data_IF_931770053546
#
_entry.id   IF_931770053546
#
_cell.length_a   1.000
_cell.length_b   1.000
_cell.length_c   1.000
_cell.angle_alpha   90.00
_cell.angle_beta   90.00
_cell.angle_gamma   90.00
#
_symmetry.space_group_name_H-M   'P 1'
#
loop_
_entity.id
_entity.type
_entity.pdbx_description
1 polymer ?
#
# COMPACT_ATOMS: atom_id res chain seq x y z
N UNK A 1 -2.37 0.84 4.11
CA UNK A 1 -3.11 1.18 2.99
C UNK A 1 -2.23 3.12 2.91
N UNK A 2 -1.73 3.09 1.60
CA UNK A 2 -1.46 4.27 0.95
C UNK A 2 -2.33 4.89 1.02
N UNK A 3 -2.19 6.34 1.75
CA UNK A 3 -2.85 7.72 1.61
C UNK A 3 -2.29 8.50 0.96
N UNK A 4 -2.47 9.30 0.14
CA UNK A 4 -2.16 10.83 -0.37
C UNK A 4 -2.05 11.57 0.51
N UNK A 5 -3.61 11.99 0.43
CA UNK A 5 -3.46 13.58 1.15
C UNK A 5 -3.93 13.08 2.59
N UNK A 6 -4.24 12.19 2.88
CA UNK A 6 -5.06 11.79 4.19
C UNK A 6 -6.36 10.87 3.73
N UNK A 7 -6.82 10.39 5.21
CA UNK A 7 -8.06 9.59 5.45
C UNK A 7 -8.90 10.23 5.66
N UNK A 8 -9.21 11.45 6.53
CA UNK A 8 -10.07 12.04 6.94
C UNK A 8 -10.39 13.37 6.21
N UNK A 9 -11.90 13.82 6.06
CA UNK A 9 -12.58 15.09 4.91
C UNK A 9 -11.66 15.92 5.24
N UNK A 10 -11.02 16.50 6.05
CA UNK A 10 -10.14 17.49 6.21
C UNK A 10 -9.23 17.67 6.88
N UNK A 11 -8.12 16.36 6.31
CA UNK A 11 -6.76 16.08 6.49
C UNK A 11 -6.06 17.00 5.49
N UNK A 12 -6.45 17.26 4.13
CA UNK A 12 -6.09 17.97 3.58
C UNK A 12 -5.95 19.36 3.73
N UNK A 13 -6.60 20.13 4.99
CA UNK A 13 -6.72 21.51 5.49
C UNK A 13 -5.40 21.50 6.52
N UNK A 14 -4.70 20.34 6.80
CA UNK A 14 -3.33 20.65 7.64
C UNK A 14 -2.59 21.61 7.09
N UNK A 15 -2.00 22.06 8.08
CA UNK A 15 -0.91 23.36 7.47
C UNK A 15 0.23 22.25 6.88
N UNK A 16 0.84 21.39 6.85
CA UNK A 16 1.49 20.58 6.81
C UNK A 16 1.10 19.55 5.79
N UNK A 17 0.18 19.56 5.43
CA UNK A 17 -0.43 18.31 4.55
C UNK A 17 0.27 19.06 2.77
N UNK A 18 0.96 18.11 1.78
CA UNK A 18 0.68 18.08 0.63
C UNK A 18 -0.83 17.87 0.19
N UNK A 19 -0.93 18.87 -0.52
CA UNK A 19 -2.05 18.88 -1.14
C UNK A 19 -2.53 17.98 -2.45
N UNK A 20 -1.01 17.78 -2.69
CA UNK A 20 -0.97 16.90 -4.30
C UNK A 20 -0.65 15.22 -4.12
N UNK A 21 0.00 15.03 -2.93
CA UNK A 21 0.06 13.87 -3.09
C UNK A 21 -0.53 12.62 -3.43
N UNK A 22 -2.19 13.14 -3.67
CA UNK A 22 -2.84 12.03 -3.99
C UNK A 22 -3.09 12.01 -5.69
N UNK A 23 -2.00 12.40 -6.58
CA UNK A 23 -2.10 12.69 -7.84
C UNK A 23 -0.47 12.66 -8.30
N UNK A 24 0.46 12.91 -6.97
CA UNK A 24 1.79 12.80 -7.45
C UNK A 24 2.71 10.91 -7.70
N UNK A 25 3.35 11.39 -8.62
CA UNK A 25 3.70 9.57 -8.94
C UNK A 25 5.23 9.45 -8.20
N UNK A 26 5.81 10.88 -7.61
CA UNK A 26 6.99 11.01 -7.01
C UNK A 26 6.59 10.61 -5.61
N UNK A 27 5.77 10.79 -4.81
CA UNK A 27 4.84 10.65 -3.65
C UNK A 27 4.59 9.37 -3.38
N UNK A 28 4.33 8.30 -4.77
CA UNK A 28 3.84 7.41 -4.75
C UNK A 28 5.14 6.43 -4.94
N UNK A 29 5.96 6.72 -5.85
CA UNK A 29 7.27 6.07 -5.68
C UNK A 29 8.30 5.88 -4.39
N UNK A 30 8.40 7.34 -3.54
CA UNK A 30 9.20 7.47 -2.37
C UNK A 30 8.08 6.33 -1.47
N UNK A 31 7.21 5.92 -1.78
CA UNK A 31 6.25 5.45 -0.75
C UNK A 31 6.68 3.77 -0.73
N UNK A 32 6.49 3.38 -2.41
CA UNK A 32 7.16 1.76 -2.74
C UNK A 32 8.72 1.51 -2.31
N UNK A 33 9.05 2.51 -2.55
CA UNK A 33 10.63 2.32 -2.26
C UNK A 33 11.05 1.88 -0.47
N UNK A 34 10.19 2.45 -0.28
CA UNK A 34 10.04 2.99 1.20
C UNK A 34 9.59 0.99 1.52
N UNK A 35 8.26 0.77 1.08
CA UNK A 35 8.13 -0.55 1.32
C UNK A 35 8.48 -1.89 1.19
N UNK A 36 9.47 -1.46 0.25
CA UNK A 36 10.39 -2.32 -0.26
C UNK A 36 11.62 -2.58 0.41
N UNK A 37 12.48 -1.65 1.19
CA UNK A 37 13.59 -1.24 2.14
C UNK A 37 12.84 -1.69 3.20
N UNK A 38 11.74 -1.83 3.67
CA UNK A 38 10.94 -2.24 4.91
C UNK A 38 10.18 -3.67 5.03
N UNK A 39 10.57 -4.30 3.55
CA UNK A 39 10.43 -6.05 2.78
C UNK A 39 8.76 -5.79 3.41
N UNK A 40 7.91 -5.54 2.81
CA UNK A 40 6.35 -5.53 2.57
C UNK A 40 5.91 -6.12 1.39
N UNK A 41 5.76 -7.40 1.28
CA UNK A 41 4.82 -8.13 -0.14
C UNK A 41 4.01 -7.36 -0.61
N UNK A 42 3.26 -6.57 -0.10
CA UNK A 42 1.50 -5.85 -0.78
C UNK A 42 1.53 -4.61 0.16
N UNK A 43 0.83 -3.93 -0.79
CA UNK A 43 0.32 -2.60 -0.66
C UNK A 43 -0.98 -2.42 -1.24
N UNK A 44 -2.14 -1.90 -0.40
CA UNK A 44 -3.05 -1.21 -0.84
C UNK A 44 -3.23 -0.05 -0.85
N UNK A 45 -3.60 0.80 -2.40
CA UNK A 45 -3.36 1.91 -3.26
C UNK A 45 -4.96 1.74 -3.47
N UNK A 46 -5.78 2.93 -1.89
CA UNK A 46 -7.26 3.25 -3.04
C UNK A 46 -7.25 4.45 -3.18
N UNK A 47 -7.68 4.32 -5.18
CA UNK A 47 -8.18 5.51 -5.55
C UNK A 47 -9.47 5.92 -5.27
N UNK A 48 -9.65 7.25 -5.03
CA UNK A 48 -10.78 7.97 -4.64
C UNK A 48 -11.45 8.60 -5.87
N UNK A 49 -11.77 7.95 -6.85
CA UNK A 49 -12.65 8.06 -8.21
C UNK A 49 -13.50 8.82 -7.96
N UNK A 50 -13.49 9.80 -8.46
CA UNK A 50 -14.77 10.90 -7.93
C UNK A 50 -15.74 10.95 -8.66
N UNK A 51 -16.51 9.96 -8.16
CA UNK A 51 -18.08 9.71 -8.82
C UNK A 51 -18.79 11.05 -8.33
N UNK A 52 -19.55 11.70 -9.02
CA UNK A 52 -20.80 12.99 -8.79
C UNK A 52 -21.80 11.85 -8.59
N UNK A 53 -21.85 11.65 -7.08
CA UNK A 53 -23.51 11.60 -6.99
C UNK A 53 -24.45 12.60 -6.07
N UNK A 54 -25.14 12.85 -6.56
CA UNK A 54 -26.08 14.24 -6.28
C UNK A 54 -26.53 14.48 -4.58
N UNK A 55 -26.19 15.17 -4.07
CA UNK A 55 -26.50 15.27 -2.30
C UNK A 55 -28.07 15.14 -2.16
N UNK A 56 -28.10 14.17 -1.47
CA UNK A 56 -29.50 14.54 -0.38
C UNK A 56 -29.35 15.34 0.53
N UNK A 57 -29.93 15.91 0.59
CA UNK A 57 -29.72 17.11 1.89
C UNK A 57 -30.50 16.52 2.51
N UNK A 58 -30.08 16.20 3.85
CA UNK A 58 -30.29 15.73 5.31
C UNK A 58 -29.49 16.00 6.47
N UNK A 59 -29.62 17.10 6.94
CA UNK A 59 -28.74 17.36 8.06
C UNK A 59 -29.29 16.61 9.61
N UNK A 60 -27.78 16.20 9.90
CA UNK A 60 -27.85 15.10 11.36
C UNK A 60 -26.30 16.30 11.48
N UNK A 61 -26.85 17.08 12.74
CA UNK A 61 -25.59 17.72 13.04
C UNK A 61 -25.12 16.56 14.34
N UNK A 62 -24.06 16.37 13.98
CA UNK A 62 -22.95 15.72 14.88
C UNK A 62 -21.79 17.10 15.72
N UNK A 63 -22.26 16.47 17.08
CA UNK A 63 -21.18 17.50 18.02
C UNK A 63 -20.08 17.31 18.17
N UNK A 64 -18.70 18.37 17.66
CA UNK A 64 -17.32 17.76 17.36
C UNK A 64 -17.28 17.53 18.43
N UNK A 65 -16.68 16.39 18.47
CA UNK A 65 -15.33 15.58 19.75
C UNK A 65 -14.11 16.39 19.71
N UNK A 66 -13.82 17.35 19.97
CA UNK A 66 -12.19 17.07 19.79
C UNK A 66 -11.55 15.71 20.43
N UNK A 67 -10.89 15.30 19.24
CA UNK A 67 -9.76 14.23 19.46
C UNK A 67 -9.22 14.39 18.23
N UNK A 68 -7.64 15.06 18.65
CA UNK A 68 -6.99 15.34 17.55
C UNK A 68 -6.82 13.80 16.86
N UNK A 69 -7.52 13.08 15.96
CA UNK A 69 -7.25 12.36 15.04
C UNK A 69 -5.50 12.25 14.36
N UNK A 70 -4.74 12.09 14.55
CA UNK A 70 -3.63 12.08 14.00
C UNK A 70 -3.90 11.11 12.78
N UNK A 71 -4.48 11.69 11.69
CA UNK A 71 -4.04 11.62 10.28
C UNK A 71 -2.97 12.28 9.59
N UNK A 72 -1.90 12.08 10.44
CA UNK A 72 -0.35 12.36 9.27
C UNK A 72 -0.01 11.68 7.83
N UNK A 73 -0.12 11.96 6.91
CA UNK A 73 0.11 11.40 5.89
C UNK A 73 1.58 11.09 5.81
N UNK A 74 1.77 9.56 5.50
CA UNK A 74 3.16 8.78 6.00
C UNK A 74 3.02 7.68 7.73
N UNK A 75 1.67 7.35 7.56
CA UNK A 75 1.32 6.07 8.03
C UNK A 75 2.30 5.22 7.63
N UNK A 76 3.05 5.28 6.64
CA UNK A 76 3.60 4.01 6.60
C UNK A 76 4.96 4.21 6.65
N UNK A 77 5.51 5.54 6.75
CA UNK A 77 6.85 5.91 7.04
C UNK A 77 6.91 5.67 8.50
N UNK A 78 6.19 6.20 9.15
CA UNK A 78 6.24 6.44 10.79
C UNK A 78 6.04 4.80 10.98
N UNK A 79 5.50 3.55 10.60
CA UNK A 79 5.72 2.24 10.94
C UNK A 79 6.72 1.81 10.29
N UNK A 80 7.25 1.99 9.46
CA UNK A 80 8.51 1.41 8.26
C UNK A 80 9.76 1.52 9.26
N UNK A 81 9.88 2.59 10.03
CA UNK A 81 10.88 3.55 10.55
C UNK A 81 10.73 2.91 11.91
N UNK A 82 9.38 2.49 12.79
CA UNK A 82 9.22 2.53 14.23
C UNK A 82 9.40 0.96 14.71
N UNK A 83 8.21 0.37 13.98
CA UNK A 83 7.65 -0.61 14.19
C UNK A 83 8.84 -1.77 13.94
N UNK A 84 8.64 -1.86 12.09
CA UNK A 84 9.95 -2.61 11.46
C UNK A 84 11.07 -3.34 12.07
N UNK A 85 11.62 -2.51 12.70
CA UNK A 85 13.34 -2.69 13.54
C UNK A 85 12.70 -3.11 14.65
N UNK A 86 11.74 -3.29 15.61
CA UNK A 86 11.66 -3.82 16.88
C UNK A 86 10.64 -5.38 16.15
N UNK A 87 10.50 -5.23 15.32
CA UNK A 87 10.09 -6.97 14.76
C UNK A 87 11.17 -7.44 14.45
N UNK A 88 11.98 -6.78 13.69
CA UNK A 88 13.04 -7.48 13.29
C UNK A 88 14.05 -8.04 14.41
N UNK A 89 14.12 -6.96 15.52
CA UNK A 89 15.03 -7.12 16.59
C UNK A 89 14.63 -8.57 17.40
N UNK A 90 12.70 -8.97 17.28
CA UNK A 90 12.16 -9.63 18.13
C UNK A 90 12.43 -11.55 16.89
N UNK A 91 13.16 -11.12 16.01
CA UNK A 91 13.27 -12.32 15.23
C UNK A 91 12.09 -12.38 14.33
N UNK A 92 10.97 -11.99 14.52
CA UNK A 92 9.82 -12.26 14.14
C UNK A 92 9.20 -11.57 12.89
N UNK A 93 9.99 -10.78 12.37
CA UNK A 93 9.90 -10.44 10.97
C UNK A 93 11.42 -10.31 9.98
N UNK A 94 10.88 -10.51 8.91
CA UNK A 94 11.88 -10.86 7.73
C UNK A 94 13.12 -9.35 7.92
N UNK A 95 14.45 -10.18 7.94
CA UNK A 95 15.37 -8.83 7.00
C UNK A 95 15.77 -9.10 6.23
N UNK A 96 15.19 -9.73 4.96
CA UNK A 96 15.86 -9.92 3.52
C UNK A 96 14.25 -10.63 2.90
N UNK A 97 14.44 -10.58 1.63
CA UNK A 97 13.93 -11.60 0.45
C UNK A 97 14.27 -12.68 0.47
N UNK A 98 14.12 -13.65 0.77
CA UNK A 98 14.68 -15.18 0.45
C UNK A 98 14.45 -15.44 -1.35
N UNK A 99 13.50 -15.16 -1.80
CA UNK A 99 13.76 -15.77 -3.65
C UNK A 99 13.61 -14.34 -4.45
N UNK A 100 14.14 -14.30 -5.43
CA UNK A 100 14.23 -13.69 -6.34
C UNK A 100 12.63 -13.28 -6.98
N UNK A 101 11.41 -14.08 -6.76
CA UNK A 101 10.60 -13.92 -7.37
C UNK A 101 9.65 -13.69 -6.58
N UNK A 102 8.21 -13.16 -6.71
CA UNK A 102 7.21 -12.41 -5.98
C UNK A 102 6.86 -13.69 -5.76
N UNK A 103 6.63 -14.76 -6.30
CA UNK A 103 5.78 -16.47 -5.95
C UNK A 103 7.10 -17.21 -5.24
N UNK A 104 8.22 -16.72 -5.31
CA UNK A 104 9.49 -17.33 -3.84
C UNK A 104 8.91 -17.11 -2.98
N UNK A 105 8.70 -15.92 -2.43
CA UNK A 105 9.17 -14.91 -1.35
C UNK A 105 7.23 -15.19 -0.77
N UNK A 106 6.44 -15.72 -1.41
CA UNK A 106 5.17 -16.34 -1.10
C UNK A 106 4.82 -17.82 -0.65
N UNK A 107 5.74 -18.27 -1.12
CA UNK A 107 5.66 -20.02 -1.29
C UNK A 107 4.76 -20.48 -2.25
N UNK A 108 4.57 -19.88 -3.17
CA UNK A 108 3.41 -20.02 -4.27
C UNK A 108 4.07 -20.65 -5.57
N UNK A 109 3.73 -21.74 -6.41
CA UNK A 109 4.63 -22.44 -7.06
C UNK A 109 4.50 -21.99 -8.41
N UNK A 110 5.22 -22.32 -9.22
CA UNK A 110 5.57 -22.15 -10.48
C UNK A 110 4.30 -22.64 -11.19
N UNK A 111 3.16 -22.53 -12.02
CA UNK A 111 2.19 -23.24 -12.89
C UNK A 111 3.00 -23.30 -13.87
N UNK A 112 2.80 -24.94 -14.28
CA UNK A 112 3.53 -25.16 -15.61
C UNK A 112 2.60 -24.58 -16.65
N UNK A 113 3.20 -24.28 -17.87
CA UNK A 113 2.96 -23.99 -18.71
C UNK A 113 1.65 -24.96 -19.64
N UNK A 114 0.03 -24.49 -19.84
CA UNK A 114 -0.67 -25.13 -20.92
C UNK A 114 -0.10 -25.71 -21.88
N UNK A 115 0.52 -24.71 -22.70
CA UNK A 115 0.91 -25.35 -24.08
C UNK A 115 1.66 -26.07 -24.34
N UNK A 116 2.58 -26.46 -23.20
CA UNK A 116 4.07 -27.39 -22.82
C UNK A 116 3.86 -28.57 -22.86
N UNK A 117 3.27 -28.91 -22.49
CA UNK A 117 2.26 -30.52 -23.04
C UNK A 117 2.44 -31.26 -24.85
N UNK A 118 2.78 -30.49 -25.34
CA UNK A 118 2.21 -30.43 -26.81
C UNK A 118 3.63 -30.13 -27.80
N UNK A 119 5.13 -30.28 -26.81
CA UNK A 119 6.07 -29.84 -27.66
C UNK A 119 7.14 -30.93 -27.43
N UNK A 120 6.67 -32.12 -26.89
CA UNK A 120 7.71 -33.40 -26.63
C UNK A 120 6.83 -34.29 -28.10
N UNK A 121 5.84 -34.15 -28.35
CA UNK A 121 4.76 -35.17 -29.39
C UNK A 121 5.34 -34.68 -31.00
N UNK A 122 6.02 -33.46 -31.17
CA UNK A 122 6.62 -32.71 -32.41
C UNK A 122 7.79 -32.99 -32.46
N UNK A 123 8.62 -33.14 -31.56
CA UNK A 123 10.23 -33.60 -31.58
C UNK A 123 10.51 -35.03 -32.26
N UNK A 124 9.53 -35.78 -32.28
CA UNK A 124 9.63 -37.46 -32.03
C UNK A 124 8.77 -37.34 -33.32
N UNK A 125 9.39 -37.15 -34.41
CA UNK A 125 8.78 -37.16 -36.15
C UNK A 125 9.65 -36.59 -37.04
#
# INVERSE_FOLDING_TARGET
MLHGVGIGRGDWRHPDADATASTSFEYYKKQAQLAEAAKFDFLFVAGTGRRRVPALAGATRLRRLRGQRVAAQGTLEVFAETVVPILQKRGIYRTGYESETFRGNLGIPVPPNRYARNTVAVAAE
#
